data_IF_822549031875
#
_entry.id   IF_822549031875
#
_cell.length_a   1.000
_cell.length_b   1.000
_cell.length_c   1.000
_cell.angle_alpha   90.00
_cell.angle_beta   90.00
_cell.angle_gamma   90.00
#
_symmetry.space_group_name_H-M   'P 1'
#
loop_
_entity.id
_entity.type
_entity.pdbx_description
1 polymer ?
#
# COMPACT_ATOMS: atom_id res chain seq x y z
N UNK A 1 5.58 -7.01 -24.71
CA UNK A 1 4.65 -5.92 -24.76
C UNK A 1 3.44 -5.71 -25.58
N UNK A 2 2.36 -5.90 -25.17
CA UNK A 2 0.89 -5.37 -25.67
C UNK A 2 0.26 -4.28 -25.39
N UNK A 3 0.53 -3.84 -26.49
CA UNK A 3 -0.52 -2.28 -26.67
C UNK A 3 -1.95 -2.30 -27.35
N UNK A 4 -2.67 -2.31 -26.70
CA UNK A 4 -4.04 -2.26 -27.18
C UNK A 4 -4.32 -0.88 -27.13
N UNK A 5 -4.51 -0.23 -28.57
CA UNK A 5 -4.80 1.37 -29.11
C UNK A 5 -5.75 0.86 -29.74
N UNK A 6 -6.97 1.54 -28.98
CA UNK A 6 -8.36 1.51 -29.64
C UNK A 6 -8.98 2.59 -28.98
N UNK A 7 -9.97 3.10 -29.00
CA UNK A 7 -10.81 4.51 -28.36
C UNK A 7 -11.54 3.88 -27.38
N UNK A 8 -11.51 4.24 -26.53
CA UNK A 8 -11.17 5.44 -25.48
C UNK A 8 -9.80 5.27 -24.93
N UNK A 9 -8.76 6.26 -24.91
CA UNK A 9 -7.76 5.82 -24.46
C UNK A 9 -7.85 5.17 -23.18
N UNK A 10 -6.42 4.71 -22.96
CA UNK A 10 -6.18 4.10 -21.29
C UNK A 10 -6.85 4.45 -20.62
N UNK A 11 -7.81 4.45 -19.82
CA UNK A 11 -8.40 5.23 -18.36
C UNK A 11 -7.79 4.91 -17.59
N UNK A 12 -6.87 5.90 -16.73
CA UNK A 12 -6.70 5.98 -15.58
C UNK A 12 -7.35 5.67 -14.48
N UNK A 13 -7.17 3.85 -13.83
CA UNK A 13 -8.27 3.59 -13.20
C UNK A 13 -8.13 4.44 -12.52
N UNK A 14 -9.56 5.06 -11.47
CA UNK A 14 -9.69 5.73 -10.89
C UNK A 14 -9.74 5.32 -9.28
N UNK A 15 -9.06 5.96 -8.25
CA UNK A 15 -8.75 5.03 -7.44
C UNK A 15 -10.17 4.97 -6.08
N UNK A 16 -11.71 5.02 -6.59
CA UNK A 16 -12.56 4.56 -6.88
C UNK A 16 -12.54 3.41 -6.61
N UNK A 17 -12.22 2.50 -7.57
CA UNK A 17 -12.48 0.88 -8.01
C UNK A 17 -11.65 0.46 -7.09
N UNK A 18 -10.24 0.97 -6.96
CA UNK A 18 -9.34 0.35 -5.59
C UNK A 18 -10.21 0.58 -4.13
N UNK A 19 -10.94 1.65 -4.16
CA UNK A 19 -11.76 1.93 -2.78
C UNK A 19 -12.90 0.78 -2.71
N UNK A 20 -13.51 0.42 -3.59
CA UNK A 20 -14.27 -0.86 -3.91
C UNK A 20 -13.64 -1.75 -3.40
N UNK A 21 -12.41 -2.46 -3.64
CA UNK A 21 -11.94 -3.73 -3.31
C UNK A 21 -11.40 -3.29 -2.41
N UNK A 22 -10.74 -2.82 -1.63
CA UNK A 22 -10.95 -2.58 -0.24
C UNK A 22 -11.73 -2.42 0.46
N UNK A 23 -13.09 -2.17 0.24
CA UNK A 23 -14.71 -1.87 1.36
C UNK A 23 -14.93 -3.46 1.24
N UNK A 24 -14.63 -4.11 -0.48
CA UNK A 24 -15.12 -5.61 -0.57
C UNK A 24 -14.23 -6.60 0.09
N UNK A 25 -12.95 -6.37 0.53
CA UNK A 25 -12.36 -6.97 1.18
C UNK A 25 -12.14 -7.02 2.70
N UNK A 26 -13.13 -5.70 3.25
CA UNK A 26 -13.23 -5.55 4.58
C UNK A 26 -11.51 -5.31 4.79
N UNK A 27 -11.23 -4.33 4.35
CA UNK A 27 -9.88 -3.91 4.60
C UNK A 27 -10.01 -2.41 5.23
N UNK A 28 -9.35 -2.48 6.73
CA UNK A 28 -9.23 -0.69 7.26
C UNK A 28 -7.96 -0.11 6.66
N UNK A 29 -8.28 1.45 6.27
CA UNK A 29 -6.92 2.71 5.93
C UNK A 29 -6.39 2.27 6.82
N UNK A 30 -4.66 2.00 7.50
CA UNK A 30 -4.25 2.33 8.79
C UNK A 30 -3.30 3.87 8.47
N UNK A 31 -3.47 4.54 9.42
CA UNK A 31 -2.06 5.63 9.81
C UNK A 31 -1.37 5.29 10.31
N UNK A 32 0.02 6.63 10.74
CA UNK A 32 0.70 6.50 11.71
C UNK A 32 -0.21 6.74 13.18
N UNK A 33 0.14 5.77 14.44
CA UNK A 33 1.64 5.01 14.64
C UNK A 33 1.24 3.23 13.38
N UNK A 34 0.30 2.77 13.01
CA UNK A 34 -0.05 1.83 12.56
C UNK A 34 -1.27 1.31 13.15
N UNK A 35 -1.05 -0.59 13.52
CA UNK A 35 -2.47 -1.19 13.87
C UNK A 35 -1.76 -2.62 14.33
N UNK A 36 -2.41 -2.76 15.23
CA UNK A 36 -2.25 -4.52 15.90
C UNK A 36 -3.06 -4.96 16.38
N UNK A 37 -3.40 -6.02 16.24
CA UNK A 37 -4.40 -7.09 16.60
C UNK A 37 -4.23 -8.75 16.24
N UNK A 38 -4.34 -9.19 17.77
CA UNK A 38 -4.71 -10.46 17.85
C UNK A 38 -4.91 -11.24 17.09
N UNK A 39 -5.87 -10.82 16.71
CA UNK A 39 -6.81 -11.66 16.02
C UNK A 39 -6.45 -11.64 14.15
N UNK A 40 -5.48 -11.10 13.80
CA UNK A 40 -5.11 -10.96 12.70
C UNK A 40 -5.14 -9.18 12.26
N UNK A 41 -4.34 -8.66 11.56
CA UNK A 41 -4.73 -7.48 10.39
C UNK A 41 -5.95 -7.75 9.06
N UNK A 42 -6.69 -6.65 8.95
CA UNK A 42 -7.17 -6.43 7.61
C UNK A 42 -6.95 -5.16 7.32
N UNK A 43 -5.43 -4.69 6.99
CA UNK A 43 -5.21 -3.76 6.45
C UNK A 43 -5.10 -3.12 5.22
N UNK A 44 -5.03 -2.13 4.95
CA UNK A 44 -4.38 -1.32 4.09
C UNK A 44 -3.90 0.29 3.96
N UNK A 45 -2.48 0.19 3.59
CA UNK A 45 -1.72 1.47 3.76
C UNK A 45 -1.92 2.47 2.16
N UNK A 46 -2.17 3.42 2.79
CA UNK A 46 -2.17 4.22 0.37
C UNK A 46 -1.00 5.30 0.98
N UNK A 47 -0.27 5.06 -0.36
CA UNK A 47 1.17 6.10 0.31
C UNK A 47 0.70 7.13 -1.19
N UNK A 48 1.21 8.09 -0.47
CA UNK A 48 1.06 9.31 -1.26
C UNK A 48 2.78 10.04 -1.98
N UNK A 49 3.39 9.05 -2.22
CA UNK A 49 4.79 9.21 -2.75
C UNK A 49 4.90 8.45 -3.14
N UNK A 50 6.22 8.18 -4.25
CA UNK A 50 6.70 6.54 -4.68
C UNK A 50 5.86 5.79 -5.89
N UNK A 51 6.50 4.68 -6.23
CA UNK A 51 5.90 3.77 -7.39
C UNK A 51 5.83 2.74 -7.16
N UNK A 52 5.14 1.55 -7.57
CA UNK A 52 4.88 0.05 -7.29
C UNK A 52 6.32 -0.31 -7.26
N UNK A 53 6.96 -0.11 -8.17
CA UNK A 53 8.75 -0.19 -7.92
C UNK A 53 9.11 -0.30 -6.73
N UNK A 54 8.49 0.84 -6.10
CA UNK A 54 9.27 1.52 -4.59
C UNK A 54 9.52 0.24 -4.05
N UNK A 55 8.56 -0.91 -4.06
CA UNK A 55 9.09 -2.37 -2.86
C UNK A 55 10.81 -2.39 -2.69
N UNK A 56 10.99 -2.73 -3.72
CA UNK A 56 12.65 -2.91 -3.91
C UNK A 56 13.41 -1.89 -4.23
N UNK A 57 13.35 -1.05 -5.02
CA UNK A 57 13.45 0.29 -5.89
C UNK A 57 13.75 1.74 -5.06
N UNK A 58 14.46 1.88 -4.39
CA UNK A 58 14.40 3.48 -4.04
C UNK A 58 14.06 4.45 -4.87
N UNK A 59 14.87 4.30 -6.22
CA UNK A 59 14.90 5.78 -6.75
C UNK A 59 13.81 6.24 -6.71
N UNK A 60 12.73 6.39 -7.01
CA UNK A 60 11.61 7.03 -7.13
C UNK A 60 11.32 7.62 -5.98
N UNK A 61 11.86 6.69 -4.41
CA UNK A 61 11.02 7.21 -3.36
C UNK A 61 11.72 6.53 -2.13
N UNK A 62 13.26 6.89 -1.42
CA UNK A 62 13.67 6.38 -0.78
C UNK A 62 13.35 5.79 0.54
N UNK A 63 12.19 6.84 1.21
CA UNK A 63 11.09 6.89 2.25
C UNK A 63 10.14 6.03 1.81
N UNK A 64 9.22 6.01 0.78
CA UNK A 64 8.31 4.95 0.15
C UNK A 64 8.80 3.91 0.28
N UNK A 65 9.96 3.01 0.03
CA UNK A 65 11.07 2.36 0.07
C UNK A 65 11.28 1.39 1.14
N UNK A 66 11.56 2.70 2.04
CA UNK A 66 11.72 1.67 3.72
C UNK A 66 10.99 1.82 4.30
N UNK A 67 9.49 2.33 4.07
CA UNK A 67 8.11 2.00 4.82
C UNK A 67 7.59 0.70 3.84
N UNK A 68 7.60 0.60 2.84
CA UNK A 68 6.81 -0.65 2.51
C UNK A 68 7.51 -1.85 2.66
N UNK A 69 8.92 -1.91 3.17
CA UNK A 69 9.89 -2.78 3.84
C UNK A 69 9.57 -3.08 5.30
N UNK A 70 9.98 -1.91 5.59
CA UNK A 70 9.84 -1.99 7.13
C UNK A 70 7.68 -2.42 7.45
N UNK A 71 6.95 -2.13 6.40
CA UNK A 71 5.35 -3.06 6.82
C UNK A 71 5.52 -4.04 6.24
N UNK A 72 5.98 -4.87 5.61
CA UNK A 72 6.05 -6.00 5.07
C UNK A 72 6.74 -6.61 5.73
N UNK A 73 7.98 -6.51 6.02
CA UNK A 73 8.38 -7.14 7.31
C UNK A 73 8.30 -7.44 8.65
N UNK A 74 7.66 -6.47 9.04
CA UNK A 74 6.43 -6.49 10.10
C UNK A 74 5.58 -7.49 10.06
N UNK A 75 4.74 -7.17 9.21
CA UNK A 75 3.64 -8.15 8.98
C UNK A 75 3.84 -9.84 8.95
N UNK A 76 5.42 -9.89 8.16
CA UNK A 76 5.33 -11.20 7.94
C UNK A 76 6.32 -11.60 9.38
N UNK A 77 7.01 -10.91 10.08
CA UNK A 77 7.63 -11.89 11.00
C UNK A 77 6.55 -11.83 12.24
N UNK A 78 5.08 -11.21 11.95
CA UNK A 78 4.13 -10.94 13.46
C UNK A 78 3.42 -12.10 12.59
N UNK A 79 3.01 -12.95 11.34
CA UNK A 79 2.46 -13.46 11.22
C UNK A 79 0.83 -12.86 10.62
N UNK A 80 1.11 -11.62 10.36
CA UNK A 80 -0.06 -10.64 10.47
C UNK A 80 -0.54 -10.04 11.37
N UNK A 81 -0.26 -10.30 12.48
CA UNK A 81 -0.55 -9.11 14.00
C UNK A 81 -0.13 -8.07 13.92
N UNK A 82 0.82 -7.38 13.30
CA UNK A 82 1.33 -6.30 13.43
C UNK A 82 1.21 -5.32 12.04
N UNK A 83 0.88 -4.45 11.87
CA UNK A 83 1.32 -3.01 10.60
C UNK A 83 1.91 -1.66 11.44
N UNK A 84 3.14 -1.55 11.70
CA UNK A 84 3.37 -0.40 12.23
C UNK A 84 3.60 0.52 10.42
N UNK A 85 3.45 1.67 11.33
CA UNK A 85 3.58 2.87 10.06
C UNK A 85 3.83 4.20 10.53
N UNK A 86 4.96 4.52 10.08
CA UNK A 86 5.76 5.73 9.95
C UNK A 86 5.56 7.38 10.23
N UNK A 87 5.27 7.66 11.41
CA UNK A 87 4.55 9.20 11.39
C UNK A 87 5.67 10.13 10.37
N UNK A 88 6.84 9.79 9.75
CA UNK A 88 7.56 10.42 8.23
C UNK A 88 7.07 9.87 7.44
N UNK A 89 6.75 8.65 7.43
CA UNK A 89 5.78 7.91 5.89
C UNK A 89 5.36 8.91 5.11
N UNK A 90 5.46 8.22 3.93
CA UNK A 90 4.65 8.97 2.57
C UNK A 90 3.55 8.52 2.48
N UNK A 91 2.23 8.34 3.61
CA UNK A 91 1.22 7.42 3.36
C UNK A 91 0.25 8.63 3.77
N UNK A 92 -1.28 8.54 3.65
CA UNK A 92 -2.36 9.01 3.74
C UNK A 92 -3.73 8.27 4.79
#
# INVERSE_FOLDING_TARGET
>A
MIEVIGPPPDQVVPNDATDRLIAAGGFTQVHPPGAASAGGLHAVVKFTAGTHGSLLDPTASPAATQEMQTEAVAFALTGGTSLPVSPTAPVQ
#
